data_IF_712283343702
#
_entry.id   IF_712283343702
#
_cell.length_a   1.000
_cell.length_b   1.000
_cell.length_c   1.000
_cell.angle_alpha   90.00
_cell.angle_beta   90.00
_cell.angle_gamma   90.00
#
_symmetry.space_group_name_H-M   'P 1'
#
loop_
_entity.id
_entity.type
_entity.pdbx_description
1 polymer ?
#
# COMPACT_ATOMS: atom_id res chain seq x y z
N UNK A 1 -8.94 8.82 38.81
CA UNK A 1 -8.62 9.15 37.42
C UNK A 1 -7.17 9.16 37.19
N UNK A 2 -6.61 7.69 37.15
CA UNK A 2 -5.20 7.13 37.03
C UNK A 2 -5.30 5.81 36.29
N UNK A 3 -6.44 5.11 36.24
CA UNK A 3 -6.38 3.57 35.34
C UNK A 3 -6.98 3.49 34.20
N UNK A 4 -7.60 4.88 33.50
CA UNK A 4 -7.86 4.69 32.30
C UNK A 4 -6.39 5.22 31.01
N UNK A 5 -5.93 5.96 31.38
CA UNK A 5 -5.04 6.75 30.73
C UNK A 5 -3.71 5.08 30.96
N UNK A 6 -3.45 4.39 31.91
CA UNK A 6 -3.00 3.18 31.51
C UNK A 6 -3.78 2.27 30.30
N UNK A 7 -4.78 2.26 30.56
CA UNK A 7 -5.40 0.77 29.26
C UNK A 7 -5.09 1.58 27.69
N UNK A 8 -5.53 3.28 27.33
CA UNK A 8 -5.51 3.45 26.39
C UNK A 8 -3.96 3.79 25.75
N UNK A 9 -2.88 3.58 26.66
CA UNK A 9 -1.75 3.74 26.33
C UNK A 9 -1.69 2.16 25.78
N UNK A 10 -1.90 0.94 26.04
CA UNK A 10 -1.69 -0.19 25.76
C UNK A 10 -2.65 -0.80 24.43
N UNK A 11 -2.93 -0.27 23.99
CA UNK A 11 -2.96 -0.15 22.14
C UNK A 11 -2.99 0.92 21.30
N UNK A 12 -1.68 1.47 21.69
CA UNK A 12 -1.77 2.63 20.45
C UNK A 12 -0.02 2.34 19.44
N UNK A 13 -0.65 2.26 18.68
CA UNK A 13 0.56 1.58 17.19
C UNK A 13 1.50 2.75 17.38
N UNK A 14 2.40 2.43 17.83
CA UNK A 14 3.65 3.25 17.73
C UNK A 14 4.32 3.44 16.68
N UNK A 15 5.05 4.42 15.79
CA UNK A 15 5.62 4.05 14.61
C UNK A 15 6.89 5.08 14.63
N UNK A 16 8.44 4.33 14.29
CA UNK A 16 9.10 4.75 14.25
C UNK A 16 10.43 4.53 12.94
N UNK A 17 11.11 5.15 12.95
CA UNK A 17 12.28 5.00 12.01
C UNK A 17 13.52 3.90 12.65
N UNK A 18 13.91 2.84 11.99
CA UNK A 18 14.52 1.64 12.62
C UNK A 18 16.23 2.34 11.88
N UNK A 19 17.00 1.72 12.96
CA UNK A 19 18.61 1.80 12.59
C UNK A 19 19.40 0.55 13.21
N UNK A 20 19.10 -0.09 13.54
CA UNK A 20 19.62 -0.97 14.57
C UNK A 20 19.21 -2.66 13.44
N UNK A 21 20.84 -3.67 13.12
CA UNK A 21 20.79 -4.41 13.04
C UNK A 21 19.16 -5.59 13.02
N UNK A 22 19.63 -5.47 14.58
CA UNK A 22 18.79 -6.54 15.29
C UNK A 22 16.66 -6.22 14.45
N UNK A 23 16.51 -4.34 13.81
CA UNK A 23 15.26 -4.34 13.78
C UNK A 23 15.67 -4.76 12.21
N UNK A 24 16.38 -4.64 11.51
CA UNK A 24 16.59 -5.01 10.08
C UNK A 24 16.10 -6.57 9.76
N UNK A 25 16.49 -7.12 11.02
CA UNK A 25 16.42 -8.69 11.16
C UNK A 25 14.93 -9.33 11.07
N UNK A 26 14.49 -8.06 12.42
CA UNK A 26 12.59 -8.24 12.67
C UNK A 26 11.68 -8.29 11.14
N UNK A 27 12.62 -6.78 10.62
CA UNK A 27 11.27 -6.68 9.42
C UNK A 27 11.26 -7.81 8.72
N UNK A 28 12.71 -7.83 8.29
CA UNK A 28 12.75 -9.35 6.78
C UNK A 28 12.07 -10.24 7.57
N UNK A 29 11.74 -10.87 9.02
CA UNK A 29 10.82 -11.93 9.02
C UNK A 29 9.59 -11.51 9.53
N UNK A 30 9.39 -10.39 9.46
CA UNK A 30 8.12 -10.09 9.22
C UNK A 30 7.33 -10.45 8.05
N UNK A 31 8.21 -9.49 7.01
CA UNK A 31 8.22 -9.84 5.68
C UNK A 31 7.49 -11.61 4.87
N UNK A 32 8.85 -12.29 5.57
CA UNK A 32 8.61 -13.28 5.27
C UNK A 32 6.92 -14.13 5.85
N UNK A 33 6.52 -13.58 7.21
CA UNK A 33 5.60 -14.16 7.69
C UNK A 33 4.33 -13.77 6.97
N UNK A 34 4.48 -12.53 6.19
CA UNK A 34 3.63 -11.92 5.32
C UNK A 34 3.32 -12.46 3.76
N UNK A 35 4.66 -12.79 3.10
CA UNK A 35 4.79 -13.27 1.69
C UNK A 35 4.79 -14.54 1.39
N UNK A 36 5.47 -15.13 2.77
CA UNK A 36 6.04 -16.64 2.63
C UNK A 36 7.53 -16.94 2.67
N UNK A 37 7.70 -17.84 3.41
CA UNK A 37 9.34 -18.34 3.51
C UNK A 37 10.14 -18.61 2.42
N UNK A 38 11.03 -17.73 1.80
CA UNK A 38 12.06 -17.92 0.74
C UNK A 38 11.41 -16.95 -0.47
N UNK A 39 10.67 -16.57 -0.12
CA UNK A 39 10.22 -15.27 -0.91
C UNK A 39 11.12 -14.12 -1.06
N UNK A 40 12.15 -13.90 -2.19
CA UNK A 40 13.03 -12.95 -1.91
C UNK A 40 12.58 -11.50 -1.32
N UNK A 41 12.78 -11.22 0.01
CA UNK A 41 13.05 -9.56 0.88
C UNK A 41 13.75 -9.06 0.35
N UNK A 42 13.70 -7.40 1.19
CA UNK A 42 15.13 -6.89 0.48
C UNK A 42 16.09 -7.01 1.50
N UNK A 43 16.28 -8.09 2.53
CA UNK A 43 17.14 -7.89 2.78
C UNK A 43 18.16 -7.34 3.64
N UNK A 44 18.67 -7.66 4.93
CA UNK A 44 19.29 -6.71 5.70
C UNK A 44 20.43 -5.65 5.47
N UNK A 45 21.03 -6.05 4.29
CA UNK A 45 22.28 -5.36 4.06
C UNK A 45 21.70 -3.67 3.30
N UNK A 46 20.69 -4.31 2.87
CA UNK A 46 19.94 -3.21 1.97
C UNK A 46 19.61 -2.18 3.01
N UNK A 47 18.35 -2.84 3.96
CA UNK A 47 17.81 -1.87 4.72
C UNK A 47 18.78 -1.23 5.57
N UNK A 48 19.40 -1.67 6.09
CA UNK A 48 20.57 -0.93 6.34
C UNK A 48 20.98 0.33 5.69
N UNK A 49 21.69 -0.16 4.55
CA UNK A 49 22.38 1.03 3.36
C UNK A 49 21.70 1.82 2.92
N UNK A 50 19.61 1.92 3.27
CA UNK A 50 19.25 2.37 2.76
C UNK A 50 18.83 3.14 3.90
N UNK A 51 18.84 2.93 5.14
CA UNK A 51 18.62 3.77 6.48
C UNK A 51 19.67 4.56 6.66
N UNK A 52 20.89 4.13 6.24
CA UNK A 52 22.05 5.21 6.62
C UNK A 52 22.28 5.97 5.60
N UNK A 53 21.49 5.91 4.62
CA UNK A 53 21.40 7.13 3.00
C UNK A 53 20.08 7.75 3.47
N UNK A 54 19.53 7.87 4.16
CA UNK A 54 18.70 8.11 4.50
C UNK A 54 17.20 8.06 4.13
N UNK A 55 17.22 7.08 3.22
CA UNK A 55 15.83 6.77 2.90
C UNK A 55 14.80 6.31 4.16
N UNK A 56 13.39 5.68 3.57
CA UNK A 56 12.54 5.68 4.53
C UNK A 56 12.50 4.20 4.80
N UNK A 57 12.95 4.23 6.31
CA UNK A 57 12.97 2.77 7.32
C UNK A 57 12.53 2.63 8.58
N UNK A 58 11.16 1.94 8.27
CA UNK A 58 10.06 2.26 9.59
C UNK A 58 9.78 1.08 10.20
N UNK A 59 8.94 1.09 11.11
CA UNK A 59 8.35 -0.27 12.45
C UNK A 59 7.52 0.30 12.81
N UNK A 60 5.99 -0.59 13.07
CA UNK A 60 4.92 -0.15 13.72
C UNK A 60 5.36 -1.37 15.01
N UNK A 61 5.07 -1.00 15.94
CA UNK A 61 5.10 -1.74 17.27
C UNK A 61 3.77 -1.69 18.21
N UNK A 62 3.19 -2.56 18.37
CA UNK A 62 2.13 -2.83 19.56
C UNK A 62 3.02 -3.54 20.53
N UNK A 63 3.18 -2.46 22.08
CA UNK A 63 3.58 -3.28 23.17
C UNK A 63 4.95 -3.43 22.60
N UNK A 64 6.39 -3.21 22.56
CA UNK A 64 7.05 -3.39 21.64
C UNK A 64 7.23 -4.40 20.61
N UNK A 65 6.28 -5.06 20.63
CA UNK A 65 6.30 -6.15 19.24
C UNK A 65 6.26 -5.74 17.69
N UNK A 66 7.53 -5.52 16.95
CA UNK A 66 7.26 -5.09 15.91
C UNK A 66 6.25 -6.13 14.84
N UNK A 67 4.99 -5.09 14.53
CA UNK A 67 4.19 -5.95 13.58
C UNK A 67 3.19 -4.98 12.46
N UNK A 68 4.11 -4.21 12.04
CA UNK A 68 3.73 -3.58 10.67
C UNK A 68 6.02 -3.22 10.21
N UNK A 69 6.07 -3.27 8.99
CA UNK A 69 7.39 -2.37 8.39
C UNK A 69 6.90 -1.53 7.10
N UNK A 70 7.33 -0.61 6.78
CA UNK A 70 7.56 0.01 5.62
C UNK A 70 8.77 0.90 5.25
N UNK A 71 9.15 0.13 3.97
CA UNK A 71 10.51 1.04 3.27
C UNK A 71 10.20 1.88 2.07
N UNK A 72 10.63 2.79 2.05
CA UNK A 72 10.15 3.56 0.68
C UNK A 72 11.85 4.65 0.50
N UNK A 73 11.98 5.01 -0.95
CA UNK A 73 13.20 5.70 -1.19
C UNK A 73 12.83 6.86 -1.82
N UNK A 74 13.99 7.90 -1.81
CA UNK A 74 13.32 9.02 -2.84
C UNK A 74 13.07 8.90 -4.36
N UNK A 75 12.39 9.67 -4.83
CA UNK A 75 11.91 9.22 -6.47
C UNK A 75 11.80 10.71 -6.90
N UNK A 76 11.67 10.49 -8.22
CA UNK A 76 10.85 12.00 -9.07
C UNK A 76 9.64 11.55 -9.55
N UNK A 77 8.58 12.25 -9.06
CA UNK A 77 7.37 12.48 -9.61
C UNK A 77 6.84 13.88 -10.26
N UNK A 78 6.44 13.97 -12.08
CA UNK A 78 6.78 15.52 -12.51
C UNK A 78 7.89 15.98 -12.11
N UNK A 79 8.95 15.44 -12.61
CA UNK A 79 9.78 16.25 -11.80
C UNK A 79 9.93 17.10 -10.79
N UNK A 80 9.41 16.64 -9.42
CA UNK A 80 9.38 16.96 -8.28
C UNK A 80 9.74 15.63 -7.32
N UNK A 81 10.59 16.27 -6.32
CA UNK A 81 11.21 15.02 -5.44
C UNK A 81 9.59 14.36 -4.38
N UNK A 82 9.60 13.29 -4.72
CA UNK A 82 8.90 12.22 -4.16
C UNK A 82 9.01 11.25 -3.33
N UNK A 83 8.55 10.94 -2.25
CA UNK A 83 8.64 9.52 -1.54
C UNK A 83 8.21 8.34 -2.28
N UNK A 84 8.75 7.48 -2.74
CA UNK A 84 8.56 6.12 -3.37
C UNK A 84 8.49 5.08 -2.23
N UNK A 85 7.08 4.75 -1.53
CA UNK A 85 6.97 3.85 -0.67
C UNK A 85 6.96 2.46 -1.34
N UNK A 86 8.29 1.62 -1.63
CA UNK A 86 8.57 0.77 -2.21
C UNK A 86 7.56 -0.64 -1.64
N UNK A 87 7.72 -0.73 0.26
CA UNK A 87 6.81 -2.14 0.57
C UNK A 87 6.27 -1.64 1.57
N UNK A 88 5.04 -1.72 2.33
CA UNK A 88 4.68 -1.82 3.47
C UNK A 88 3.76 -3.06 3.67
N UNK A 89 4.10 -4.20 4.77
CA UNK A 89 3.94 -5.13 5.57
C UNK A 89 3.30 -5.00 6.45
N UNK A 90 1.93 -5.47 7.13
CA UNK A 90 1.47 -5.63 8.53
C UNK A 90 1.14 -7.22 8.82
N UNK A 91 1.70 -7.51 10.03
CA UNK A 91 1.55 -8.91 10.52
C UNK A 91 -0.26 -9.24 10.27
N UNK A 92 -0.53 -10.28 10.34
CA UNK A 92 -1.70 -10.98 10.19
C UNK A 92 -2.55 -10.94 11.46
N UNK A 93 -1.69 -10.60 12.65
CA UNK A 93 -1.75 -10.91 14.12
C UNK A 93 -2.55 -9.75 14.44
N UNK A 94 -2.13 -8.02 14.05
CA UNK A 94 -2.68 -7.08 14.24
C UNK A 94 -3.38 -6.67 12.89
N UNK A 95 -4.05 -7.64 12.51
CA UNK A 95 -5.25 -6.93 11.55
C UNK A 95 -6.17 -6.05 13.07
N UNK A 96 -7.32 -4.94 11.90
CA UNK A 96 -7.84 -4.45 13.12
C UNK A 96 -7.03 -3.17 13.62
N UNK A 97 -5.67 -3.64 13.98
CA UNK A 97 -5.61 -2.52 14.60
C UNK A 97 -4.87 -1.04 14.04
N UNK A 98 -5.33 -0.92 13.43
CA UNK A 98 -5.24 0.83 12.15
C UNK A 98 -3.36 0.51 12.07
N UNK A 99 -3.15 -0.63 11.82
CA UNK A 99 -1.15 -0.56 11.40
C UNK A 99 -0.82 0.22 10.25
N UNK A 100 -1.78 -0.38 9.58
CA UNK A 100 -1.07 0.18 7.75
C UNK A 100 -1.79 1.48 7.57
N UNK A 101 -2.80 2.30 8.15
CA UNK A 101 -3.33 3.82 8.64
C UNK A 101 -2.31 4.10 9.24
N UNK A 102 -1.43 3.82 10.12
CA UNK A 102 -0.70 4.50 11.24
C UNK A 102 0.93 5.06 10.69
N UNK A 103 1.25 3.69 9.66
CA UNK A 103 2.48 3.57 8.89
C UNK A 103 2.28 4.53 7.77
N UNK A 104 1.09 4.80 7.09
CA UNK A 104 0.68 5.72 5.92
C UNK A 104 1.09 7.10 6.50
N UNK A 105 0.43 7.61 8.06
CA UNK A 105 0.34 8.77 8.44
C UNK A 105 1.71 9.13 8.71
N UNK A 106 2.88 8.31 9.23
CA UNK A 106 3.76 8.78 9.42
C UNK A 106 4.54 8.92 8.26
N UNK A 107 4.48 8.05 6.78
CA UNK A 107 4.99 8.34 5.50
C UNK A 107 4.29 9.78 5.13
N UNK A 108 3.52 10.38 5.42
CA UNK A 108 3.17 11.66 4.86
C UNK A 108 3.62 12.37 5.84
N UNK A 109 3.85 12.59 7.24
CA UNK A 109 4.82 13.80 8.43
C UNK A 109 6.23 13.50 7.92
N UNK A 110 6.74 12.23 7.48
CA UNK A 110 8.34 11.67 7.26
C UNK A 110 8.42 12.84 5.61
N UNK A 111 7.48 12.72 4.79
CA UNK A 111 7.57 13.44 3.13
C UNK A 111 7.64 14.86 3.57
N UNK A 112 7.06 14.92 4.21
CA UNK A 112 6.42 16.80 4.53
C UNK A 112 7.56 17.17 5.11
N UNK A 113 8.76 16.68 6.23
CA UNK A 113 9.53 17.03 6.91
C UNK A 113 10.80 16.82 6.01
N UNK A 114 10.86 15.95 4.81
CA UNK A 114 11.94 16.14 4.25
C UNK A 114 11.42 16.90 2.93
N UNK A 115 10.66 17.88 2.57
CA UNK A 115 10.19 18.60 1.48
C UNK A 115 9.54 17.30 0.13
N UNK A 116 9.18 16.73 0.74
CA UNK A 116 8.12 16.20 -0.48
C UNK A 116 6.73 16.24 -0.28
N UNK A 117 6.54 16.90 -1.66
CA UNK A 117 4.58 16.53 -1.41
C UNK A 117 3.94 15.87 -1.66
N UNK A 118 4.33 14.85 -2.41
CA UNK A 118 3.97 13.55 -2.88
C UNK A 118 4.61 12.32 -2.23
N UNK A 119 3.58 11.76 -2.26
CA UNK A 119 4.10 9.94 -1.84
C UNK A 119 3.81 9.12 -3.36
N UNK A 120 4.49 8.03 -3.29
CA UNK A 120 4.25 7.35 -4.90
C UNK A 120 4.14 5.99 -4.11
N UNK A 121 3.26 4.98 -5.03
CA UNK A 121 3.50 3.48 -4.82
C UNK A 121 2.91 3.02 -5.91
N UNK A 122 2.92 1.28 -5.98
CA UNK A 122 1.95 0.58 -6.36
C UNK A 122 1.53 -0.45 -6.05
N UNK A 123 0.33 -0.69 -6.39
CA UNK A 123 -0.47 -1.98 -5.91
C UNK A 123 -1.51 -2.78 -7.01
N UNK A 124 -1.35 -3.87 -6.89
CA UNK A 124 -2.23 -4.85 -7.37
C UNK A 124 -3.97 -4.01 -7.35
N UNK A 125 -4.53 -3.69 -8.80
CA UNK A 125 -6.03 -3.16 -9.16
C UNK A 125 -6.72 -3.60 -8.61
N UNK A 126 -6.69 -5.60 -8.87
CA UNK A 126 -7.50 -6.42 -7.84
C UNK A 126 -7.89 -7.03 -6.96
N UNK A 127 -6.80 -6.30 -6.14
CA UNK A 127 -7.12 -6.36 -4.44
C UNK A 127 -7.93 -5.39 -3.84
N UNK A 128 -9.01 -5.59 -3.75
CA UNK A 128 -10.23 -4.90 -3.78
C UNK A 128 -10.16 -3.83 -2.22
N UNK A 129 -9.23 -4.56 -1.15
CA UNK A 129 -9.03 -4.25 0.29
C UNK A 129 -7.93 -3.22 0.01
N UNK A 130 -6.94 -2.94 -0.70
CA UNK A 130 -6.10 -2.40 -0.98
C UNK A 130 -6.85 -0.97 -2.07
N UNK A 131 -7.27 -1.25 -3.32
CA UNK A 131 -7.92 -0.15 -3.87
C UNK A 131 -8.46 0.68 -3.02
N UNK A 132 -9.36 -0.29 -1.97
CA UNK A 132 -10.82 0.97 -0.41
C UNK A 132 -10.05 1.63 0.01
N UNK A 133 -8.52 0.92 0.84
CA UNK A 133 -7.22 1.76 1.61
C UNK A 133 -6.83 3.09 1.02
N UNK A 134 -6.52 3.10 -0.42
CA UNK A 134 -5.54 3.47 -0.90
C UNK A 134 -6.51 4.95 -1.43
N UNK A 135 -7.64 4.43 -2.27
CA UNK A 135 -8.46 5.61 -3.01
C UNK A 135 -9.54 6.19 -2.07
N UNK A 136 -10.04 4.95 -1.37
CA UNK A 136 -11.21 5.67 -0.65
C UNK A 136 -11.17 6.02 0.54
N UNK A 137 -10.00 5.87 1.42
CA UNK A 137 -9.40 6.06 2.67
C UNK A 137 -8.31 7.16 2.76
N UNK A 138 -7.28 6.76 1.69
CA UNK A 138 -6.22 7.92 1.35
C UNK A 138 -6.05 9.17 1.13
N UNK A 139 -7.02 9.19 -0.13
CA UNK A 139 -7.52 9.72 -1.41
C UNK A 139 -6.50 9.69 -2.33
N UNK A 140 -5.77 8.85 -2.56
CA UNK A 140 -4.30 8.53 -3.17
C UNK A 140 -5.25 8.03 -4.91
N UNK A 141 -4.73 9.19 -5.85
CA UNK A 141 -5.45 8.93 -7.42
C UNK A 141 -4.19 8.16 -8.07
N UNK A 142 -4.60 6.89 -8.70
CA UNK A 142 -4.41 6.50 -9.18
C UNK A 142 -3.50 7.32 -10.84
N UNK A 143 -2.46 7.52 -10.75
CA UNK A 143 -2.03 8.05 -12.45
C UNK A 143 -1.13 7.39 -13.41
N UNK A 144 -1.07 6.22 -13.10
CA UNK A 144 -0.59 5.33 -14.29
C UNK A 144 -0.90 3.86 -14.15
N UNK A 145 -1.49 3.24 -15.41
CA UNK A 145 -1.92 1.46 -14.96
C UNK A 145 -0.32 0.87 -15.85
N UNK A 146 -0.15 0.23 -15.01
CA UNK A 146 1.53 -0.39 -15.39
C UNK A 146 1.38 -2.13 -15.56
N UNK A 147 1.24 -1.98 -17.04
CA UNK A 147 0.91 -3.77 -17.32
C UNK A 147 2.16 -4.81 -16.92
N UNK A 148 1.66 -5.68 -16.77
CA UNK A 148 2.76 -6.94 -15.86
C UNK A 148 4.09 -6.14 -15.45
N UNK A 149 4.05 -5.53 -14.75
CA UNK A 149 5.09 -4.02 -14.40
C UNK A 149 6.54 -4.76 -13.77
N UNK A 150 6.19 -5.95 -12.60
CA UNK A 150 7.26 -7.03 -12.00
C UNK A 150 7.29 -8.28 -13.13
N UNK A 151 6.73 -8.60 -14.38
CA UNK A 151 6.52 -10.17 -14.34
C UNK A 151 6.25 -10.99 -13.95
N UNK A 152 6.27 -11.93 -13.68
CA UNK A 152 6.43 -13.33 -12.65
C UNK A 152 7.04 -13.29 -11.68
N UNK A 153 5.61 -13.19 -11.04
CA UNK A 153 5.86 -12.78 -9.22
C UNK A 153 5.87 -14.30 -8.84
N UNK A 154 7.26 -14.62 -7.77
CA UNK A 154 7.29 -15.97 -7.07
C UNK A 154 6.65 -16.12 -5.70
N UNK A 155 6.18 -15.20 -5.55
CA UNK A 155 5.41 -14.46 -3.83
C UNK A 155 4.02 -15.63 -3.60
N UNK A 156 3.67 -15.84 -2.46
CA UNK A 156 2.41 -16.83 -2.67
C UNK A 156 0.92 -16.23 -2.74
N UNK A 157 0.82 -14.61 -3.03
CA UNK A 157 -0.12 -13.99 -2.98
C UNK A 157 -0.46 -14.04 -5.02
N UNK A 158 0.86 -13.50 -5.45
CA UNK A 158 0.68 -13.47 -6.89
C UNK A 158 0.55 -14.23 -7.53
N UNK A 159 1.35 -15.45 -7.58
CA UNK A 159 1.75 -16.52 -7.87
C UNK A 159 0.38 -16.79 -9.28
N UNK A 160 1.01 -17.32 -10.49
CA UNK A 160 0.25 -17.87 -11.77
C UNK A 160 -0.27 -16.74 -12.27
N UNK A 161 -0.43 -15.30 -11.77
CA UNK A 161 -0.97 -14.06 -12.73
C UNK A 161 0.04 -12.81 -12.86
N UNK A 162 -0.18 -12.32 -14.15
CA UNK A 162 0.54 -11.44 -14.11
C UNK A 162 0.33 -10.25 -13.26
N UNK A 163 1.71 -9.58 -13.37
CA UNK A 163 1.90 -8.14 -12.30
C UNK A 163 1.36 -6.76 -12.64
N UNK A 164 0.04 -6.72 -12.83
CA UNK A 164 -0.48 -5.02 -13.51
C UNK A 164 -0.51 -4.79 -11.75
N UNK A 165 -0.12 -3.34 -12.20
CA UNK A 165 -0.09 -2.26 -10.86
C UNK A 165 -0.62 -0.91 -11.15
N UNK A 166 -1.14 -0.59 -10.20
CA UNK A 166 -1.61 1.25 -10.41
C UNK A 166 -0.73 1.51 -9.92
N UNK A 167 0.02 3.17 -9.97
CA UNK A 167 1.03 3.63 -9.65
C UNK A 167 -0.08 4.78 -9.32
N UNK A 168 -0.07 5.19 -7.70
CA UNK A 168 -0.74 5.89 -6.98
C UNK A 168 0.26 7.00 -6.59
N UNK A 169 -0.55 8.15 -7.00
CA UNK A 169 0.34 9.62 -6.13
C UNK A 169 -0.87 10.26 -5.11
N UNK A 170 -0.19 10.12 -3.71
CA UNK A 170 -0.66 10.66 -2.83
C UNK A 170 -0.37 12.19 -2.57
N UNK A 171 -1.26 13.23 -2.79
CA UNK A 171 -0.92 14.60 -2.34
C UNK A 171 -0.49 14.62 -0.76
N UNK A 172 0.20 14.54 -0.45
CA UNK A 172 0.04 14.14 1.18
C UNK A 172 -0.26 16.04 2.26
N UNK A 173 -0.07 17.04 1.40
CA UNK A 173 -0.33 18.44 2.15
C UNK A 173 -1.74 18.77 1.94
N UNK A 174 -1.96 17.83 1.18
CA UNK A 174 -3.99 17.83 0.88
C UNK A 174 -4.61 17.06 2.43
N UNK A 175 -6.15 17.31 2.84
CA UNK A 175 -6.55 16.85 3.63
C UNK A 175 -7.05 15.51 3.15
N UNK A 176 -7.06 14.39 4.11
CA UNK A 176 -8.01 13.23 4.37
C UNK A 176 -9.04 13.48 3.63
N UNK A 177 -9.77 12.79 2.46
CA UNK A 177 -11.13 12.77 2.00
C UNK A 177 -12.13 12.37 3.10
N UNK A 178 -13.03 13.36 2.84
CA UNK A 178 -14.41 13.39 3.72
C UNK A 178 -15.25 12.44 2.58
N UNK A 179 -16.23 11.88 2.84
CA UNK A 179 -17.44 11.06 2.52
C UNK A 179 -17.74 11.17 1.06
N UNK A 180 -17.48 11.87 0.69
CA UNK A 180 -18.49 12.94 -0.58
C UNK A 180 -18.44 12.60 -2.00
N UNK A 181 -17.29 11.90 -2.03
CA UNK A 181 -16.48 11.85 -3.44
C UNK A 181 -17.05 10.65 -4.20
N UNK A 182 -18.03 10.19 -4.06
CA UNK A 182 -19.56 9.07 -4.77
C UNK A 182 -20.40 9.93 -5.66
N UNK A 183 -20.48 11.16 -5.54
CA UNK A 183 -21.66 12.19 -6.32
C UNK A 183 -21.30 12.07 -7.47
N UNK A 184 -19.82 12.37 -8.43
CA UNK A 184 -19.82 12.75 -9.67
C UNK A 184 -19.33 11.36 -10.21
N UNK A 185 -19.48 10.31 -9.89
CA UNK A 185 -19.35 8.56 -10.82
C UNK A 185 -20.80 9.26 -11.83
N UNK A 186 -20.15 8.87 -12.99
CA UNK A 186 -21.31 8.25 -14.03
C UNK A 186 -21.19 6.85 -14.58
N UNK A 187 -19.94 6.06 -14.43
CA UNK A 187 -19.64 4.85 -14.54
C UNK A 187 -18.99 3.94 -13.06
N UNK A 188 -19.08 3.13 -12.94
CA UNK A 188 -18.67 2.15 -12.22
C UNK A 188 -17.84 0.74 -12.62
N UNK A 189 -16.98 0.59 -12.53
CA UNK A 189 -15.83 -0.83 -12.70
C UNK A 189 -15.55 -1.71 -11.58
N UNK A 190 -16.14 -2.93 -11.80
CA UNK A 190 -16.03 -3.91 -10.32
C UNK A 190 -14.65 -4.77 -10.49
N UNK A 191 -14.48 -4.79 -9.17
CA UNK A 191 -13.23 -5.77 -8.62
C UNK A 191 -13.82 -7.25 -8.35
N UNK A 192 -13.10 -8.27 -8.33
CA UNK A 192 -13.40 -9.43 -7.64
C UNK A 192 -13.72 -9.40 -6.12
N UNK A 193 -14.49 -9.98 -5.36
CA UNK A 193 -14.36 -9.80 -4.15
C UNK A 193 -12.95 -10.19 -3.31
N UNK A 194 -12.66 -11.61 -3.76
CA UNK A 194 -11.37 -11.69 -2.99
C UNK A 194 -10.44 -12.64 -4.84
N UNK A 195 -9.60 -11.70 -5.15
CA UNK A 195 -8.56 -12.50 -5.96
C UNK A 195 -7.57 -13.34 -5.70
N UNK A 196 -7.44 -13.00 -4.38
CA UNK A 196 -6.08 -13.78 -3.83
C UNK A 196 -6.40 -15.08 -3.20
N UNK A 197 -7.41 -15.92 -3.15
CA UNK A 197 -8.26 -16.66 -3.10
C UNK A 197 -8.97 -17.33 -4.29
N UNK A 198 -9.03 -16.61 -5.32
CA UNK A 198 -9.30 -16.86 -6.67
C UNK A 198 -8.24 -17.36 -7.46
N UNK A 199 -7.09 -16.74 -7.29
CA UNK A 199 -5.82 -17.31 -8.02
C UNK A 199 -5.73 -19.11 -8.17
N UNK A 200 -5.82 -19.02 -6.55
CA UNK A 200 -5.62 -20.10 -5.89
C UNK A 200 -6.93 -21.81 -6.09
N UNK A 201 -8.11 -20.90 -6.52
CA UNK A 201 -8.85 -21.60 -6.63
C UNK A 201 -9.65 -21.72 -8.58
N UNK A 202 -9.58 -20.63 -8.80
CA UNK A 202 -9.96 -21.02 -10.36
C UNK A 202 -8.89 -19.56 -11.36
N UNK A 203 -7.58 -20.30 -11.33
CA UNK A 203 -6.46 -19.36 -12.34
C UNK A 203 -6.69 -18.92 -13.26
N UNK A 204 -8.16 -19.45 -14.12
CA UNK A 204 -8.73 -18.96 -15.30
C UNK A 204 -9.40 -17.79 -15.23
N UNK A 205 -10.55 -18.07 -14.08
CA UNK A 205 -11.05 -17.17 -13.51
C UNK A 205 -10.29 -15.64 -13.40
N UNK A 206 -8.90 -15.69 -12.33
CA UNK A 206 -8.53 -14.83 -12.02
C UNK A 206 -7.82 -14.10 -13.35
N UNK A 207 -7.25 -14.50 -14.33
CA UNK A 207 -6.71 -14.19 -15.76
C UNK A 207 -7.60 -13.21 -16.04
N UNK A 208 -9.07 -13.78 -16.34
CA UNK A 208 -10.39 -12.95 -16.79
C UNK A 208 -10.39 -11.74 -16.17
N UNK A 209 -10.68 -12.12 -14.86
CA UNK A 209 -10.65 -10.45 -14.39
C UNK A 209 -9.32 -9.40 -14.70
N UNK A 210 -7.95 -9.69 -14.80
CA UNK A 210 -6.77 -9.52 -15.05
C UNK A 210 -7.25 -8.70 -16.07
N UNK A 211 -7.40 -9.38 -17.31
CA UNK A 211 -7.52 -8.93 -18.58
C UNK A 211 -8.77 -7.73 -18.84
N UNK A 212 -9.93 -8.01 -18.14
CA UNK A 212 -11.37 -7.43 -18.19
C UNK A 212 -10.80 -5.91 -17.58
N UNK A 213 -10.08 -6.25 -16.35
CA UNK A 213 -10.10 -4.98 -15.83
C UNK A 213 -9.09 -3.73 -16.41
N UNK A 214 -7.81 -4.42 -16.56
CA UNK A 214 -6.61 -3.64 -17.78
C UNK A 214 -7.66 -3.05 -18.67
N UNK A 215 -8.46 -3.67 -19.33
CA UNK A 215 -8.99 -3.26 -20.88
C UNK A 215 -9.83 -1.77 -20.55
N UNK A 216 -11.02 -2.06 -18.98
CA UNK A 216 -11.54 -0.95 -18.92
C UNK A 216 -11.02 0.23 -17.86
N UNK A 217 -10.28 0.01 -17.32
CA UNK A 217 -9.77 0.81 -16.33
C UNK A 217 -8.24 1.86 -16.93
N UNK A 218 -7.88 1.29 -17.87
CA UNK A 218 -6.53 1.67 -18.32
C UNK A 218 -6.40 3.08 -18.98
N UNK A 219 -7.59 3.36 -19.66
CA UNK A 219 -8.01 4.59 -20.31
C UNK A 219 -9.01 5.44 -19.53
N UNK A 220 -9.15 5.13 -18.15
CA UNK A 220 -9.90 6.10 -17.29
C UNK A 220 -8.62 7.01 -16.39
N UNK A 221 -7.71 5.47 -16.06
CA UNK A 221 -6.74 6.24 -15.28
C UNK A 221 -5.89 7.08 -15.96
N UNK A 222 -5.36 6.42 -17.67
CA UNK A 222 -4.81 7.73 -18.07
C UNK A 222 -5.37 8.92 -18.36
N UNK A 223 -6.62 9.19 -18.37
CA UNK A 223 -7.17 10.79 -18.33
C UNK A 223 -7.43 11.17 -16.86
N UNK A 224 -7.43 10.45 -15.73
CA UNK A 224 -6.95 11.00 -15.03
C UNK A 224 -9.06 11.08 -13.93
N UNK A 225 -9.52 10.23 -14.58
CA UNK A 225 -11.17 10.12 -14.21
C UNK A 225 -11.67 8.96 -13.53
N UNK A 226 -10.44 8.57 -12.64
CA UNK A 226 -10.98 7.26 -11.13
C UNK A 226 -10.92 8.80 -10.42
N UNK A 227 -12.32 8.59 -9.67
CA UNK A 227 -12.77 9.32 -8.54
C UNK A 227 -13.04 8.41 -7.35
N UNK A 228 -12.71 7.57 -7.21
CA UNK A 228 -13.31 6.85 -5.82
C UNK A 228 -13.32 5.64 -6.07
N UNK A 229 -13.44 5.05 -4.91
CA UNK A 229 -13.65 3.57 -4.89
C UNK A 229 -14.73 3.01 -4.00
N UNK A 230 -15.59 1.98 -4.16
CA UNK A 230 -16.61 1.80 -3.19
C UNK A 230 -16.04 0.20 -2.28
N UNK A 231 -17.07 0.76 -1.10
CA UNK A 231 -16.88 -0.38 -0.24
C UNK A 231 -17.25 -2.28 -0.70
N UNK A 232 -18.32 -2.00 -1.77
CA UNK A 232 -18.40 -3.09 -2.61
C UNK A 232 -17.57 -3.08 -3.70
N UNK A 233 -16.41 -2.53 -3.98
CA UNK A 233 -15.29 -2.86 -4.78
C UNK A 233 -15.37 -2.56 -5.98
N UNK A 234 -15.88 -1.50 -6.21
CA UNK A 234 -16.26 -0.95 -7.66
C UNK A 234 -15.21 0.26 -7.57
N UNK A 235 -14.03 0.71 -8.79
CA UNK A 235 -13.67 1.81 -9.26
C UNK A 235 -14.78 2.96 -9.46
N UNK A 236 -15.05 3.95 -9.24
CA UNK A 236 -15.46 4.73 -9.61
C UNK A 236 -15.02 6.17 -10.66
N UNK A 237 -16.00 6.10 -11.65
CA UNK A 237 -15.45 6.86 -13.38
C UNK A 237 -16.33 8.07 -13.59
N UNK A 238 -15.61 9.17 -13.33
CA UNK A 238 -16.61 10.35 -13.69
C UNK A 238 -16.42 10.23 -15.62
N UNK A 239 -17.03 10.91 -16.15
CA UNK A 239 -17.17 11.51 -17.77
C UNK A 239 -15.74 11.83 -18.18
#
# INVERSE_FOLDING_TARGET
MRHDDALTRINTVEVRELEQLTEFRAVDALYESVWGVGVPTLGVEFLRSLSHEGGYVTGAFLREELVGASVGFRGIHHNSLSLHSHVTGVSPKARGAHVGTALKLHQRDWALAHGMEVVTWTFDPLVRRNAWFNIGRLGARPVEYLVNFYGSMRDSINIGDESDRLLMAWEVALPLPTAEHEKDAHRAIATPADIERLRGTDPAAARQWRMRLREELSEPVAKGQVVGFTREGNYLIRA
#
